data_IF_087640753277
#
_entry.id   IF_087640753277
#
_cell.length_a   1.000
_cell.length_b   1.000
_cell.length_c   1.000
_cell.angle_alpha   90.00
_cell.angle_beta   90.00
_cell.angle_gamma   90.00
#
_symmetry.space_group_name_H-M   'P 1'
#
loop_
_entity.id
_entity.type
_entity.pdbx_description
1 polymer ?
#
# COMPACT_ATOMS: atom_id res chain seq x y z
N UNK A 1 -3.73 -21.28 -22.92
CA UNK A 1 -4.79 -20.97 -23.35
C UNK A 1 -4.51 -19.18 -23.10
N UNK A 2 -4.89 -18.46 -23.39
CA UNK A 2 -5.05 -17.26 -22.61
C UNK A 2 -6.28 -16.95 -22.55
N UNK A 3 -6.65 -16.55 -21.61
CA UNK A 3 -7.49 -16.44 -20.85
C UNK A 3 -8.47 -15.19 -21.49
N UNK A 4 -9.36 -15.04 -22.45
CA UNK A 4 -10.28 -14.87 -23.17
C UNK A 4 -11.21 -13.97 -22.58
N UNK A 5 -11.25 -12.57 -22.55
CA UNK A 5 -12.24 -12.08 -21.68
C UNK A 5 -14.00 -11.98 -22.53
N UNK A 6 -14.67 -12.08 -21.37
CA UNK A 6 -16.33 -12.57 -22.31
C UNK A 6 -16.47 -11.32 -22.78
N UNK A 7 -17.55 -11.18 -24.00
CA UNK A 7 -17.82 -9.91 -24.74
C UNK A 7 -18.86 -9.40 -23.88
N UNK A 8 -18.73 -7.69 -22.95
CA UNK A 8 -19.81 -6.72 -22.92
C UNK A 8 -21.12 -6.80 -22.42
N UNK A 9 -21.35 -7.06 -23.53
CA UNK A 9 -22.92 -7.34 -23.58
C UNK A 9 -23.18 -8.66 -22.49
N UNK A 10 -22.46 -9.84 -22.63
CA UNK A 10 -22.54 -10.73 -21.83
C UNK A 10 -22.33 -10.71 -20.43
N UNK A 11 -21.87 -9.24 -19.81
CA UNK A 11 -21.43 -9.17 -18.57
C UNK A 11 -22.89 -9.51 -17.57
N UNK A 12 -24.16 -9.22 -18.02
CA UNK A 12 -25.26 -9.33 -17.16
C UNK A 12 -25.69 -10.86 -16.92
N UNK A 13 -24.74 -12.16 -17.36
CA UNK A 13 -24.60 -13.37 -16.41
C UNK A 13 -23.64 -13.05 -15.69
N UNK A 14 -23.92 -13.48 -14.42
CA UNK A 14 -23.06 -13.88 -13.45
C UNK A 14 -21.57 -14.47 -13.67
N UNK A 15 -21.49 -15.98 -14.06
CA UNK A 15 -20.65 -16.51 -14.81
C UNK A 15 -19.80 -15.92 -15.75
N UNK A 16 -20.12 -15.17 -16.52
CA UNK A 16 -19.92 -14.60 -16.95
C UNK A 16 -18.53 -13.07 -16.80
N UNK A 17 -19.33 -12.69 -15.98
CA UNK A 17 -18.81 -11.81 -15.27
C UNK A 17 -17.76 -12.15 -14.27
N UNK A 18 -18.14 -13.14 -13.16
CA UNK A 18 -17.04 -13.11 -12.31
C UNK A 18 -15.94 -13.90 -13.51
N UNK A 19 -16.40 -14.76 -14.95
CA UNK A 19 -15.16 -14.79 -15.65
C UNK A 19 -14.38 -13.49 -15.46
N UNK A 20 -14.64 -12.36 -16.03
CA UNK A 20 -13.82 -11.19 -16.41
C UNK A 20 -13.52 -10.77 -15.46
N UNK A 21 -13.93 -10.73 -14.06
CA UNK A 21 -13.35 -10.61 -12.75
C UNK A 21 -12.01 -11.06 -12.66
N UNK A 22 -12.77 -12.32 -12.51
CA UNK A 22 -11.38 -13.14 -12.09
C UNK A 22 -10.19 -13.37 -12.98
N UNK A 23 -10.19 -12.67 -14.42
CA UNK A 23 -9.19 -12.32 -15.15
C UNK A 23 -8.36 -11.49 -14.84
N UNK A 24 -8.91 -10.37 -14.06
CA UNK A 24 -8.75 -8.86 -13.96
C UNK A 24 -8.05 -8.77 -12.49
N UNK A 25 -8.76 -9.60 -11.48
CA UNK A 25 -8.42 -9.42 -10.16
C UNK A 25 -8.06 -10.73 -9.74
N UNK A 26 -7.56 -10.99 -8.47
CA UNK A 26 -7.16 -12.36 -7.79
C UNK A 26 -8.38 -12.44 -7.49
N UNK A 27 -8.94 -14.04 -7.03
CA UNK A 27 -10.06 -14.28 -6.63
C UNK A 27 -10.04 -14.35 -4.67
N UNK A 28 -11.64 -13.24 -4.40
CA UNK A 28 -11.56 -13.50 -3.17
C UNK A 28 -13.29 -13.55 -2.86
N UNK A 29 -13.51 -13.57 -1.24
CA UNK A 29 -14.91 -13.75 -1.03
C UNK A 29 -15.73 -12.43 -1.19
N UNK A 30 -15.12 -11.77 -1.41
CA UNK A 30 -15.35 -9.80 -1.83
C UNK A 30 -15.78 -9.68 -2.95
N UNK A 31 -15.13 -10.48 -3.91
CA UNK A 31 -15.13 -10.10 -5.16
C UNK A 31 -16.46 -11.26 -6.40
N UNK A 32 -16.27 -12.66 -5.15
CA UNK A 32 -17.65 -13.37 -5.66
C UNK A 32 -18.97 -13.06 -5.36
N UNK A 33 -18.92 -12.96 -3.97
CA UNK A 33 -19.92 -12.46 -2.72
C UNK A 33 -20.68 -11.19 -2.96
N UNK A 34 -19.87 -9.90 -3.18
CA UNK A 34 -20.55 -9.25 -2.81
C UNK A 34 -20.09 -8.03 -4.31
N UNK A 35 -18.83 -7.92 -5.06
CA UNK A 35 -19.07 -7.32 -5.97
C UNK A 35 -19.63 -8.11 -7.21
N UNK A 36 -19.60 -9.04 -7.56
CA UNK A 36 -20.15 -9.73 -8.81
C UNK A 36 -21.81 -9.94 -8.75
N UNK A 37 -22.33 -9.67 -7.71
CA UNK A 37 -24.13 -9.12 -7.38
C UNK A 37 -24.19 -8.20 -7.57
N UNK A 38 -23.38 -7.14 -6.76
CA UNK A 38 -23.80 -5.55 -7.00
C UNK A 38 -23.61 -5.57 -8.36
N UNK A 39 -22.28 -5.66 -8.95
CA UNK A 39 -22.28 -5.21 -10.89
C UNK A 39 -23.79 -6.26 -11.61
N UNK A 40 -23.45 -7.44 -11.24
CA UNK A 40 -24.77 -8.01 -12.19
C UNK A 40 -26.45 -6.94 -11.93
N UNK A 41 -26.36 -6.41 -10.67
CA UNK A 41 -27.46 -6.07 -10.76
C UNK A 41 -27.79 -4.63 -11.53
N UNK A 42 -26.58 -3.52 -11.09
CA UNK A 42 -26.27 -2.60 -12.06
C UNK A 42 -26.75 -2.58 -13.77
N UNK A 43 -25.94 -4.02 -14.02
CA UNK A 43 -25.47 -4.33 -15.56
C UNK A 43 -27.25 -4.57 -15.84
N UNK A 44 -27.91 -5.21 -15.14
CA UNK A 44 -29.68 -5.50 -15.13
C UNK A 44 -30.39 -4.04 -15.53
N UNK A 45 -29.90 -3.31 -14.98
CA UNK A 45 -30.63 -2.05 -14.65
C UNK A 45 -30.39 -1.16 -15.42
N UNK A 46 -29.16 -0.87 -15.92
CA UNK A 46 -28.38 0.08 -16.43
C UNK A 46 -28.06 0.02 -17.84
N UNK A 47 -27.85 -1.45 -17.66
CA UNK A 47 -27.49 -1.88 -19.30
C UNK A 47 -25.60 -2.09 -18.68
N UNK A 48 -25.26 -2.54 -19.41
CA UNK A 48 -23.54 -3.54 -19.50
C UNK A 48 -22.77 -2.13 -20.14
N UNK A 49 -21.40 -1.95 -19.25
CA UNK A 49 -20.16 -1.07 -19.83
C UNK A 49 -19.95 -1.12 -21.31
N UNK A 50 -19.66 0.37 -21.60
CA UNK A 50 -19.17 0.51 -23.00
C UNK A 50 -17.49 -0.18 -23.08
N UNK A 51 -17.04 -0.43 -22.03
CA UNK A 51 -15.42 -0.64 -22.42
C UNK A 51 -15.26 -1.46 -20.57
N UNK A 52 -14.13 -2.77 -20.95
CA UNK A 52 -13.23 -3.23 -20.01
C UNK A 52 -13.00 -2.52 -18.77
N UNK A 53 -12.16 -0.90 -19.34
CA UNK A 53 -12.22 0.14 -18.52
C UNK A 53 -13.34 0.87 -17.62
N UNK A 54 -14.36 0.48 -18.00
CA UNK A 54 -15.65 0.64 -17.73
C UNK A 54 -15.51 -0.28 -16.66
N UNK A 55 -15.82 -1.42 -17.20
CA UNK A 55 -16.03 -2.65 -15.63
C UNK A 55 -15.45 -2.29 -14.42
N UNK A 56 -14.00 -2.07 -14.66
CA UNK A 56 -12.84 -1.70 -13.76
C UNK A 56 -13.84 -0.44 -12.90
N UNK A 57 -13.70 0.71 -13.42
CA UNK A 57 -14.62 1.93 -13.03
C UNK A 57 -15.91 1.63 -12.05
N UNK A 58 -16.78 0.81 -12.41
CA UNK A 58 -18.13 0.41 -11.87
C UNK A 58 -17.82 -0.51 -11.44
N UNK A 59 -16.82 -1.60 -10.69
CA UNK A 59 -15.84 -1.77 -9.56
C UNK A 59 -15.39 -1.27 -8.51
N UNK A 60 -15.02 0.09 -8.80
CA UNK A 60 -14.24 0.99 -8.26
C UNK A 60 -15.52 1.99 -7.17
N UNK A 61 -16.33 2.32 -8.42
CA UNK A 61 -17.57 3.14 -7.54
C UNK A 61 -18.48 2.24 -6.84
N UNK A 62 -18.60 0.74 -6.76
CA UNK A 62 -19.33 -0.44 -5.85
C UNK A 62 -18.50 -0.22 -4.63
N UNK A 63 -17.38 -0.56 -4.79
CA UNK A 63 -16.17 -0.37 -3.58
C UNK A 63 -16.32 0.72 -2.61
N UNK A 64 -16.63 1.80 -3.31
CA UNK A 64 -17.12 3.03 -2.05
C UNK A 64 -17.77 2.20 -1.03
N UNK A 65 -19.15 1.86 -0.95
CA UNK A 65 -19.84 1.43 0.03
C UNK A 65 -19.92 0.48 0.89
N UNK A 66 -18.27 -0.01 0.60
CA UNK A 66 -17.97 -1.62 1.24
C UNK A 66 -17.43 -0.91 2.68
N UNK A 67 -17.90 -2.19 3.51
CA UNK A 67 -17.03 -2.07 4.98
C UNK A 67 -15.19 -1.91 4.78
N UNK A 68 -14.83 -1.83 5.73
CA UNK A 68 -13.51 -1.83 5.85
C UNK A 68 -12.88 -3.50 5.46
N UNK A 69 -13.33 -4.36 6.55
CA UNK A 69 -13.66 -5.75 6.44
C UNK A 69 -13.60 -6.02 5.15
N UNK A 70 -14.64 -5.85 3.93
CA UNK A 70 -14.95 -6.52 2.75
C UNK A 70 -13.80 -5.83 2.03
N UNK A 71 -13.35 -4.51 2.06
CA UNK A 71 -12.02 -4.36 1.50
C UNK A 71 -10.75 -4.75 1.79
N UNK A 72 -10.68 -5.26 2.90
CA UNK A 72 -9.52 -6.01 3.45
C UNK A 72 -9.58 -7.49 3.09
N UNK A 73 -10.61 -8.15 3.28
CA UNK A 73 -10.81 -9.61 2.76
C UNK A 73 -10.31 -9.05 0.91
N UNK A 74 -10.58 -8.11 -0.50
CA UNK A 74 -10.56 -7.76 -0.96
C UNK A 74 -9.25 -8.03 -1.68
N UNK A 75 -8.55 -7.09 -0.47
CA UNK A 75 -7.04 -7.01 -0.64
C UNK A 75 -6.05 -8.32 -0.50
N UNK A 76 -6.64 -9.11 0.86
CA UNK A 76 -5.48 -10.39 1.24
C UNK A 76 -5.75 -11.60 0.13
N UNK A 77 -6.48 -11.59 -0.64
CA UNK A 77 -6.80 -12.01 -2.02
C UNK A 77 -5.41 -12.13 -2.66
N UNK A 78 -4.50 -10.95 -2.83
CA UNK A 78 -3.55 -10.93 -3.73
C UNK A 78 -2.38 -11.53 -3.15
N UNK A 79 -1.49 -12.11 -3.92
CA UNK A 79 0.03 -12.89 -3.80
C UNK A 79 1.06 -11.80 -3.72
N UNK A 80 1.77 -12.47 -2.35
CA UNK A 80 2.74 -11.20 -1.63
C UNK A 80 4.08 -10.78 -2.82
N UNK A 81 4.17 -10.09 -2.55
CA UNK A 81 5.00 -9.14 -3.39
C UNK A 81 6.60 -10.27 -3.40
N UNK A 82 7.18 -10.56 -4.02
CA UNK A 82 8.66 -11.64 -4.06
C UNK A 82 8.62 -12.64 -3.85
N UNK A 83 7.32 -13.05 -3.82
CA UNK A 83 6.82 -15.13 -4.01
C UNK A 83 6.99 -15.49 -5.15
N UNK A 84 7.58 -16.62 -5.46
CA UNK A 84 7.41 -16.87 -6.73
C UNK A 84 5.94 -17.05 -7.56
N UNK A 85 5.78 -16.82 -8.79
CA UNK A 85 5.06 -16.12 -9.26
C UNK A 85 3.87 -17.46 -9.83
N UNK A 86 3.38 -17.40 -8.54
CA UNK A 86 1.72 -18.65 -9.10
C UNK A 86 0.75 -17.74 -9.67
N UNK A 87 0.97 -18.11 -10.71
CA UNK A 87 -0.30 -17.59 -11.69
C UNK A 87 -0.45 -16.48 -12.55
N UNK A 88 -0.48 -15.10 -12.64
CA UNK A 88 -1.01 -14.13 -13.91
C UNK A 88 0.67 -13.79 -13.87
N UNK A 89 1.57 -13.72 -13.28
CA UNK A 89 2.77 -13.09 -13.07
C UNK A 89 4.46 -13.52 -13.12
N UNK A 90 4.13 -14.96 -13.84
CA UNK A 90 5.24 -15.45 -14.69
C UNK A 90 6.32 -15.86 -15.96
N UNK A 91 5.79 -14.25 -16.47
CA UNK A 91 6.26 -13.99 -17.87
C UNK A 91 7.38 -13.55 -18.13
N UNK A 92 8.21 -13.38 -17.05
CA UNK A 92 9.40 -12.22 -17.63
C UNK A 92 11.12 -12.41 -17.17
N UNK A 93 11.72 -13.44 -17.57
CA UNK A 93 12.94 -14.13 -17.26
C UNK A 93 13.53 -14.71 -18.23
N UNK A 94 14.78 -14.09 -19.06
CA UNK A 94 15.52 -14.50 -20.03
C UNK A 94 17.05 -14.84 -19.79
N UNK A 95 17.74 -15.45 -20.66
CA UNK A 95 18.98 -16.22 -20.52
C UNK A 95 20.06 -16.10 -20.09
N UNK A 96 21.34 -16.77 -20.15
CA UNK A 96 22.24 -16.25 -18.99
C UNK A 96 23.57 -15.95 -19.41
N UNK A 97 23.96 -15.20 -18.77
CA UNK A 97 25.83 -14.81 -19.01
C UNK A 97 26.29 -14.17 -17.63
N UNK A 98 27.65 -14.18 -17.35
CA UNK A 98 28.27 -13.57 -16.09
C UNK A 98 27.52 -13.01 -15.16
N UNK A 99 26.85 -11.83 -16.11
CA UNK A 99 25.85 -10.34 -15.65
C UNK A 99 24.66 -11.35 -14.64
N UNK A 100 24.34 -12.78 -15.17
CA UNK A 100 23.21 -13.14 -14.51
C UNK A 100 23.70 -14.08 -13.57
N UNK A 101 24.86 -14.50 -12.93
CA UNK A 101 24.72 -14.97 -11.71
C UNK A 101 24.70 -13.56 -10.83
N UNK A 102 25.69 -12.16 -11.50
CA UNK A 102 25.38 -11.46 -10.23
C UNK A 102 24.09 -10.62 -10.05
N UNK A 103 22.98 -10.86 -10.88
CA UNK A 103 21.72 -10.32 -11.41
C UNK A 103 21.28 -11.41 -10.57
N UNK A 104 21.37 -12.83 -10.53
CA UNK A 104 20.48 -13.52 -9.85
C UNK A 104 20.84 -13.34 -8.30
N UNK A 105 22.15 -13.29 -8.01
CA UNK A 105 22.53 -13.10 -6.39
C UNK A 105 21.39 -11.83 -5.96
N UNK A 106 21.74 -10.77 -6.78
CA UNK A 106 20.70 -9.39 -6.18
C UNK A 106 18.98 -10.27 -6.06
N UNK A 107 18.56 -10.77 -7.28
CA UNK A 107 17.70 -10.83 -6.94
C UNK A 107 16.99 -12.06 -6.09
N UNK A 108 17.93 -13.02 -5.18
CA UNK A 108 17.80 -14.00 -4.41
C UNK A 108 17.71 -13.11 -2.97
N UNK A 109 18.67 -11.58 -2.61
CA UNK A 109 18.90 -11.06 -1.83
C UNK A 109 17.36 -10.63 -1.50
N UNK A 110 17.34 -9.60 -2.82
CA UNK A 110 15.73 -8.79 -2.58
C UNK A 110 14.80 -9.60 -2.69
N UNK A 111 14.59 -10.89 -2.90
CA UNK A 111 13.35 -11.74 -2.55
C UNK A 111 13.17 -12.26 -1.40
N UNK A 112 14.18 -12.20 -0.48
CA UNK A 112 14.31 -12.61 0.86
C UNK A 112 14.08 -11.29 1.74
N UNK A 113 14.57 -10.51 1.35
CA UNK A 113 14.18 -8.99 2.48
C UNK A 113 13.01 -8.67 1.88
N UNK A 114 12.24 -9.04 0.36
CA UNK A 114 10.69 -8.42 0.36
C UNK A 114 10.05 -9.28 1.21
N UNK A 115 10.48 -10.96 1.15
CA UNK A 115 10.04 -11.70 2.10
C UNK A 115 9.79 -11.43 3.68
N UNK A 116 10.91 -10.82 4.26
CA UNK A 116 11.32 -10.60 5.86
C UNK A 116 10.08 -9.59 5.53
N UNK A 117 10.00 -8.01 5.28
CA UNK A 117 9.05 -7.14 5.14
C UNK A 117 7.33 -7.59 4.71
N UNK A 118 7.42 -8.25 4.15
CA UNK A 118 5.73 -8.65 3.96
C UNK A 118 5.56 -9.41 5.32
N UNK A 119 6.27 -10.11 6.17
CA UNK A 119 5.66 -10.35 7.49
C UNK A 119 5.85 -9.09 8.18
N UNK A 120 7.07 -8.02 8.24
CA UNK A 120 6.90 -6.46 9.31
C UNK A 120 5.25 -6.16 8.48
N UNK A 121 4.85 -5.95 7.17
CA UNK A 121 4.17 -5.62 7.05
C UNK A 121 3.19 -5.81 7.83
N UNK A 122 2.51 -7.17 8.04
CA UNK A 122 1.35 -8.18 8.05
C UNK A 122 1.57 -7.82 9.72
N UNK A 123 2.69 -7.29 10.52
CA UNK A 123 2.39 -6.90 12.01
C UNK A 123 2.28 -5.75 12.17
N UNK A 124 2.33 -4.59 11.17
CA UNK A 124 2.52 -3.02 11.52
C UNK A 124 0.67 -3.06 10.71
N UNK A 125 0.60 -3.75 10.08
CA UNK A 125 -1.05 -3.36 9.38
C UNK A 125 -1.71 -4.87 9.39
N UNK A 126 -2.32 -5.19 10.61
CA UNK A 126 -3.63 -6.58 10.82
C UNK A 126 -3.79 -6.67 10.20
N UNK A 127 -4.19 -7.73 8.98
CA UNK A 127 -5.16 -8.48 8.32
C UNK A 127 -5.01 -7.79 6.69
N UNK A 128 -4.08 -6.94 6.79
CA UNK A 128 -3.35 -6.69 5.01
C UNK A 128 -2.26 -7.41 4.52
N UNK A 129 -2.58 -7.14 3.59
CA UNK A 129 -1.26 -7.34 2.54
C UNK A 129 -0.90 -6.57 1.95
N UNK A 130 0.39 -6.34 1.61
CA UNK A 130 1.03 -5.12 0.85
C UNK A 130 0.75 -5.66 -0.28
N UNK A 131 0.00 -4.71 -1.00
CA UNK A 131 -0.46 -4.48 -3.00
C UNK A 131 0.35 -3.13 -2.96
N UNK A 132 1.11 -3.11 -3.77
CA UNK A 132 1.54 -1.99 -5.33
C UNK A 132 1.90 -1.76 -6.45
N UNK A 133 1.23 -1.42 -7.31
CA UNK A 133 1.53 -1.21 -8.53
C UNK A 133 2.54 -1.24 -9.22
N UNK A 134 3.18 -2.15 -9.39
CA UNK A 134 4.65 -2.00 -9.72
C UNK A 134 4.98 -1.16 -11.30
N UNK A 135 4.55 -1.75 -12.13
CA UNK A 135 4.48 -0.70 -13.05
C UNK A 135 5.76 -0.27 -14.27
N UNK A 136 6.89 -1.54 -13.97
CA UNK A 136 8.20 -1.47 -14.29
C UNK A 136 9.04 -0.82 -13.06
N UNK A 137 8.94 -0.25 -12.36
CA UNK A 137 9.70 -0.29 -11.21
C UNK A 137 10.62 -1.33 -10.83
N UNK A 138 11.67 -1.22 -9.89
CA UNK A 138 12.72 -2.10 -10.03
C UNK A 138 12.89 -2.58 -8.51
N UNK A 139 12.34 -3.81 -8.24
CA UNK A 139 12.24 -4.64 -6.54
C UNK A 139 12.81 -3.58 -5.39
N UNK A 140 13.86 -2.99 -5.95
CA UNK A 140 15.02 -2.03 -4.46
C UNK A 140 13.81 -1.02 -4.42
N UNK A 141 12.78 -0.44 -5.62
CA UNK A 141 11.68 0.37 -5.07
C UNK A 141 11.13 0.55 -4.44
N UNK A 142 10.41 -0.92 -4.36
CA UNK A 142 9.49 -1.32 -4.11
C UNK A 142 9.90 -1.83 -2.39
N UNK A 143 10.92 -2.12 -2.16
CA UNK A 143 11.73 -2.38 -0.70
C UNK A 143 11.54 -1.25 -0.20
N UNK A 144 12.08 0.20 -0.64
CA UNK A 144 11.84 1.19 0.15
C UNK A 144 10.48 1.56 0.12
N UNK A 145 9.95 1.66 -0.76
CA UNK A 145 7.97 1.82 -0.08
C UNK A 145 7.55 0.79 0.44
N UNK A 146 7.87 0.29 0.76
CA UNK A 146 7.39 -1.18 2.07
C UNK A 146 7.86 -0.60 3.52
N UNK A 147 9.14 -0.19 3.52
CA UNK A 147 10.03 0.04 4.34
C UNK A 147 9.02 1.45 4.58
N UNK A 148 9.35 2.71 4.52
CA UNK A 148 8.84 4.42 4.62
C UNK A 148 7.11 3.95 5.05
N UNK A 149 6.34 2.49 4.71
CA UNK A 149 5.14 2.53 5.22
C UNK A 149 4.70 2.15 6.15
N UNK A 150 5.92 1.06 6.24
CA UNK A 150 6.18 0.46 8.13
C UNK A 150 6.00 1.55 9.03
N UNK A 151 7.78 2.46 8.35
CA UNK A 151 7.66 3.41 9.58
C UNK A 151 9.28 2.56 9.66
N UNK A 152 9.75 1.95 9.00
CA UNK A 152 11.12 1.45 8.83
C UNK A 152 12.38 2.72 7.97
N UNK A 153 13.51 2.56 8.71
CA UNK A 153 14.00 3.45 7.95
C UNK A 153 14.57 2.59 6.84
N UNK A 154 14.89 3.51 5.24
CA UNK A 154 15.38 2.82 4.35
C UNK A 154 16.40 2.33 3.60
N UNK A 155 16.25 1.15 3.01
CA UNK A 155 17.33 0.58 2.55
C UNK A 155 18.39 1.04 2.04
N UNK A 156 19.53 0.77 1.78
CA UNK A 156 20.71 1.51 1.37
C UNK A 156 20.80 1.24 -0.44
N UNK A 157 20.75 2.22 -1.22
CA UNK A 157 21.06 1.50 -3.02
C UNK A 157 22.24 1.81 -3.11
N UNK A 158 22.54 0.69 -4.27
CA UNK A 158 22.18 -0.88 -4.00
C UNK A 158 22.20 -1.06 -2.59
N UNK A 159 21.14 -1.94 -2.35
CA UNK A 159 21.04 -3.52 -1.43
C UNK A 159 22.29 -3.55 -1.70
N UNK A 160 22.99 -3.88 -0.18
CA UNK A 160 23.90 -5.00 -0.36
C UNK A 160 23.48 -6.65 -0.65
N UNK A 161 24.03 -7.55 -0.82
CA UNK A 161 24.22 -8.99 -1.21
C UNK A 161 23.64 -9.66 0.60
N UNK A 162 24.24 -9.50 1.66
CA UNK A 162 24.14 -9.43 2.46
C UNK A 162 23.64 -9.04 3.56
N UNK A 163 22.36 -7.89 3.20
CA UNK A 163 21.79 -7.64 3.42
C UNK A 163 20.28 -7.93 4.24
N UNK A 164 20.13 -7.63 5.60
CA UNK A 164 19.03 -8.39 6.77
C UNK A 164 18.40 -7.00 7.05
N UNK A 165 16.91 -7.04 6.77
CA UNK A 165 16.49 -6.46 7.90
C UNK A 165 16.07 -6.12 9.39
N UNK A 166 17.05 -7.03 9.84
CA UNK A 166 17.79 -7.00 11.16
C UNK A 166 16.77 -7.22 12.14
N UNK A 167 15.16 -7.19 11.80
CA UNK A 167 14.49 -7.31 12.73
C UNK A 167 13.50 -8.43 12.36
N UNK A 168 12.91 -9.61 13.03
CA UNK A 168 11.42 -10.57 12.19
C UNK A 168 10.71 -9.95 13.06
N UNK A 169 10.60 -8.82 13.80
CA UNK A 169 9.43 -8.27 14.91
C UNK A 169 9.70 -6.79 14.57
N UNK A 170 7.73 -6.09 14.50
CA UNK A 170 7.96 -4.80 14.74
C UNK A 170 7.66 -4.17 15.87
N UNK A 171 8.89 -3.20 16.29
CA UNK A 171 8.19 -1.73 17.35
C UNK A 171 6.72 -1.55 17.27
N UNK A 172 6.27 -2.25 18.71
CA UNK A 172 4.47 -1.89 18.84
C UNK A 172 3.94 -0.90 18.60
N UNK A 173 5.05 0.76 18.73
CA UNK A 173 4.36 1.72 18.40
C UNK A 173 4.32 2.02 16.79
N UNK A 174 4.97 1.05 15.82
CA UNK A 174 4.66 1.31 14.45
C UNK A 174 3.04 0.28 14.16
N UNK A 175 2.60 -0.42 14.81
CA UNK A 175 1.66 -1.37 15.10
C UNK A 175 0.21 -0.03 14.47
N UNK A 176 -0.42 -0.36 12.91
CA UNK A 176 -1.76 -0.08 12.78
C UNK A 176 -3.02 -0.29 13.04
N UNK A 177 -3.40 -0.33 14.37
CA UNK A 177 -4.39 -0.84 14.96
C UNK A 177 -5.72 -1.30 13.37
N UNK A 178 -6.19 -2.35 13.36
CA UNK A 178 -6.92 -2.75 12.64
C UNK A 178 -8.66 -1.42 12.84
N UNK A 179 -9.15 -1.09 11.92
CA UNK A 179 -9.78 0.34 12.36
C UNK A 179 -9.61 1.46 12.66
N UNK A 180 -8.13 1.90 13.04
CA UNK A 180 -7.55 3.05 12.74
C UNK A 180 -7.08 3.45 11.60
N UNK A 181 -7.65 5.10 11.53
CA UNK A 181 -7.52 5.76 10.59
C UNK A 181 -6.12 5.84 9.65
N UNK A 182 -5.29 5.46 10.27
CA UNK A 182 -4.01 5.43 9.35
C UNK A 182 -4.04 3.50 8.59
N UNK A 183 -4.78 2.89 8.95
CA UNK A 183 -5.08 1.39 8.79
C UNK A 183 -5.80 1.29 7.27
N UNK A 184 -7.29 2.16 8.08
CA UNK A 184 -7.99 2.54 6.76
C UNK A 184 -7.09 3.07 5.12
N UNK A 185 -6.66 4.35 5.73
CA UNK A 185 -6.06 5.14 4.66
C UNK A 185 -5.22 3.82 3.77
N UNK A 186 -4.51 3.21 4.56
CA UNK A 186 -3.42 2.24 3.77
C UNK A 186 -4.53 1.10 3.34
N UNK A 187 -5.31 0.40 3.78
CA UNK A 187 -6.18 -0.38 2.96
C UNK A 187 -7.00 0.40 1.76
N UNK A 188 -7.18 1.60 1.98
CA UNK A 188 -8.22 2.39 0.97
C UNK A 188 -6.58 2.43 -0.48
N UNK A 189 -5.58 3.06 -0.31
CA UNK A 189 -4.99 2.74 -0.75
C UNK A 189 -4.61 1.70 -1.60
N UNK A 190 -3.84 0.07 -1.12
CA UNK A 190 -3.95 -1.02 -1.45
C UNK A 190 -4.96 -1.54 -2.17
N UNK A 191 -6.11 -1.01 -2.10
CA UNK A 191 -7.95 -1.33 -3.05
C UNK A 191 -7.92 -0.27 -4.05
N UNK A 192 -7.09 0.88 -3.73
CA UNK A 192 -6.51 1.51 -5.16
C UNK A 192 -5.38 1.04 -6.47
N UNK A 193 -4.72 0.10 -5.12
CA UNK A 193 -3.38 -0.32 -6.07
C UNK A 193 -4.33 -1.45 -7.28
N UNK A 194 -4.93 -2.49 -6.50
CA UNK A 194 -5.39 -3.27 -7.31
C UNK A 194 -6.21 -3.08 -8.45
N UNK A 195 -6.96 -1.48 -8.51
CA UNK A 195 -7.60 -1.31 -9.50
C UNK A 195 -6.43 -0.88 -10.90
N UNK A 196 -5.31 -0.26 -10.24
CA UNK A 196 -4.25 0.29 -11.19
C UNK A 196 -3.66 -1.07 -11.98
N UNK A 197 -3.85 -2.11 -10.99
CA UNK A 197 -3.08 -3.63 -11.47
C UNK A 197 -4.29 -3.88 -12.62
N UNK A 198 -5.49 -4.11 -12.34
CA UNK A 198 -6.37 -4.49 -13.01
C UNK A 198 -6.25 -3.61 -14.68
N UNK A 199 -6.30 -2.14 -14.73
CA UNK A 199 -5.92 -1.45 -15.95
C UNK A 199 -4.70 -1.92 -16.56
N UNK A 200 -4.11 -1.96 -15.73
CA UNK A 200 -2.33 -2.57 -16.60
C UNK A 200 -2.75 -4.33 -17.38
N UNK A 201 -3.45 -5.16 -16.79
CA UNK A 201 -3.78 -6.36 -17.16
C UNK A 201 -4.25 -5.92 -18.41
N UNK A 202 -5.55 -5.00 -18.85
CA UNK A 202 -6.14 -4.83 -19.55
C UNK A 202 -5.40 -4.45 -20.76
N UNK A 203 -3.99 -3.89 -20.78
CA UNK A 203 -3.12 -3.21 -21.58
C UNK A 203 -2.31 -4.51 -21.57
N UNK A 204 -2.06 -5.23 -21.20
CA UNK A 204 -1.49 -6.84 -21.57
C UNK A 204 -2.39 -7.53 -22.27
N UNK A 205 -3.23 -7.31 -21.89
CA UNK A 205 -4.40 -8.38 -22.86
C UNK A 205 -5.04 -7.19 -24.16
N UNK A 206 -4.33 -6.67 -24.57
CA UNK A 206 -4.60 -5.81 -26.00
C UNK A 206 -6.26 -5.05 -25.84
N UNK A 207 -6.94 -5.23 -25.51
CA UNK A 207 -8.26 -5.04 -25.28
C UNK A 207 -8.66 -3.24 -25.22
N UNK A 208 -7.18 -2.68 -24.66
CA UNK A 208 -7.56 -1.31 -24.48
C UNK A 208 -6.75 -0.23 -25.78
N UNK A 209 -7.48 0.54 -25.76
CA UNK A 209 -6.79 1.51 -27.56
C UNK A 209 -6.38 2.40 -26.70
N UNK A 210 -5.21 2.53 -27.84
CA UNK A 210 -4.23 3.84 -27.48
C UNK A 210 -5.32 5.83 -27.10
N UNK A 211 -6.06 5.78 -26.33
CA UNK A 211 -6.92 7.31 -26.30
C UNK A 211 -7.64 7.35 -25.03
N UNK A 212 -7.90 6.83 -24.46
CA UNK A 212 -8.35 6.58 -22.88
C UNK A 212 -7.87 7.49 -21.81
N UNK A 213 -7.86 8.29 -21.61
CA UNK A 213 -7.37 8.46 -20.14
C UNK A 213 -8.68 8.71 -19.24
N UNK A 214 -8.05 7.92 -18.17
CA UNK A 214 -9.09 7.61 -17.35
C UNK A 214 -9.37 9.06 -16.25
N UNK A 215 -10.27 9.39 -15.93
CA UNK A 215 -10.12 10.49 -14.72
C UNK A 215 -9.22 10.50 -13.80
N UNK A 216 -8.42 11.67 -13.50
CA UNK A 216 -7.00 11.81 -13.32
C UNK A 216 -7.66 11.60 -12.00
N UNK A 217 -7.03 9.74 -11.26
CA UNK A 217 -6.84 9.71 -9.99
C UNK A 217 -5.54 10.49 -9.64
N UNK A 218 -6.10 11.18 -8.68
CA UNK A 218 -5.34 12.24 -8.25
C UNK A 218 -3.61 11.86 -7.58
N UNK A 219 -2.82 12.75 -7.98
CA UNK A 219 -1.58 12.24 -7.96
C UNK A 219 -1.10 12.15 -6.66
N UNK A 220 -0.48 11.19 -5.88
CA UNK A 220 -0.21 10.74 -4.57
C UNK A 220 0.15 11.67 -4.08
N UNK A 221 -0.57 12.30 -2.94
CA UNK A 221 0.11 13.75 -1.78
C UNK A 221 0.79 13.04 -1.45
N UNK A 222 2.16 13.74 -1.30
CA UNK A 222 3.38 13.22 -0.46
C UNK A 222 2.68 13.01 1.21
N UNK A 223 2.92 12.03 1.48
CA UNK A 223 2.67 11.74 3.06
C UNK A 223 2.93 12.76 3.60
N UNK A 224 1.99 13.66 4.35
CA UNK A 224 2.02 14.75 5.47
C UNK A 224 3.04 14.02 6.45
N UNK A 225 4.10 13.59 6.46
CA UNK A 225 4.96 13.07 7.21
C UNK A 225 6.21 13.92 7.15
N UNK A 226 6.31 14.99 7.75
CA UNK A 226 7.72 16.16 8.36
C UNK A 226 7.37 17.39 7.61
N UNK A 227 6.55 18.06 8.63
CA UNK A 227 6.74 19.71 8.44
C UNK A 227 6.03 20.03 10.26
N UNK A 228 6.75 20.34 11.32
CA UNK A 228 7.07 20.61 12.05
C UNK A 228 8.30 21.32 12.25
N UNK A 229 8.58 22.47 11.52
CA UNK A 229 9.69 23.08 12.10
C UNK A 229 8.57 24.79 12.31
N UNK A 230 9.85 24.29 13.07
CA UNK A 230 9.42 25.73 14.31
C UNK A 230 8.85 27.45 13.68
N UNK A 231 7.85 28.35 14.11
CA UNK A 231 7.62 29.56 13.60
C UNK A 231 8.66 30.14 14.24
N UNK A 232 8.78 31.51 13.39
CA UNK A 232 9.69 32.58 14.08
C UNK A 232 8.75 33.70 14.46
N UNK A 233 9.00 34.48 15.66
CA UNK A 233 8.92 35.42 16.23
C UNK A 233 7.24 35.65 16.09
N UNK A 234 6.87 36.16 17.49
CA UNK A 234 5.54 37.69 17.86
C UNK A 234 6.39 37.81 18.59
N UNK A 235 6.26 39.21 19.00
CA UNK A 235 6.33 40.21 20.25
C UNK A 235 6.68 40.17 21.61
N UNK A 236 7.70 40.44 21.99
CA UNK A 236 7.59 40.80 23.06
C UNK A 236 6.85 42.13 23.32
N UNK A 237 6.68 42.36 25.04
CA UNK A 237 6.13 43.65 25.34
C UNK A 237 6.99 43.85 26.34
N UNK A 238 7.62 45.06 26.29
CA UNK A 238 8.21 45.55 27.59
C UNK A 238 7.59 45.89 28.68
N UNK A 239 7.59 45.68 30.28
CA UNK A 239 7.16 46.51 31.37
C UNK A 239 8.62 46.91 31.92
N UNK A 240 8.82 48.29 32.41
CA UNK A 240 9.61 49.15 33.14
C UNK A 240 9.71 48.64 34.12
N UNK A 241 10.68 48.77 35.14
CA UNK A 241 10.89 48.99 36.47
C UNK A 241 9.99 49.49 37.56
N UNK A 242 9.80 48.79 38.61
CA UNK A 242 9.66 49.74 39.98
C UNK A 242 10.75 48.63 40.80
N UNK A 243 12.07 49.85 41.46
CA UNK A 243 12.35 49.08 42.75
C UNK A 243 11.70 48.75 43.83
N UNK A 244 11.56 48.09 44.45
CA UNK A 244 11.88 48.60 46.22
C UNK A 244 13.08 47.05 46.78
N UNK A 245 13.48 48.15 47.69
CA UNK A 245 14.06 47.43 48.80
C UNK A 245 13.24 47.01 50.43
N UNK A 246 13.84 45.61 50.84
CA UNK A 246 14.54 45.85 52.13
C UNK A 246 14.50 44.45 52.76
N UNK A 247 15.21 43.86 53.68
CA UNK A 247 15.60 43.32 53.96
C UNK A 247 15.59 41.39 54.20
N UNK A 248 16.54 40.75 54.98
CA UNK A 248 16.82 40.50 55.96
C UNK A 248 15.88 38.80 56.39
N UNK A 249 16.56 37.53 57.05
CA UNK A 249 17.37 37.48 57.73
C UNK A 249 18.23 35.80 57.31
N UNK A 250 18.94 35.82 57.01
CA UNK A 250 20.34 34.81 58.04
C UNK A 250 19.75 33.29 58.45
N UNK A 251 20.81 32.40 58.66
CA UNK A 251 20.23 31.15 59.06
C UNK A 251 19.96 29.81 58.48
N UNK A 252 20.04 28.60 58.55
CA UNK A 252 22.17 27.92 58.57
C UNK A 252 21.68 26.84 58.98
N UNK A 253 22.27 25.66 58.61
CA UNK A 253 22.55 24.09 58.81
C UNK A 253 21.54 23.13 57.90
N UNK A 254 21.99 21.62 57.92
CA UNK A 254 22.75 20.97 58.13
C UNK A 254 22.71 19.62 57.13
N UNK A 255 23.61 19.09 56.59
CA UNK A 255 23.60 17.50 56.30
C UNK A 255 22.65 16.79 55.60
N UNK A 256 23.41 16.55 54.23
CA UNK A 256 23.14 14.83 53.51
C UNK A 256 22.77 13.86 54.39
N UNK A 257 22.62 12.37 53.61
CA UNK A 257 21.97 11.88 52.94
C UNK A 257 21.02 10.51 52.72
N UNK A 258 20.51 10.00 51.75
CA UNK A 258 20.55 8.65 51.69
C UNK A 258 18.60 7.86 52.45
N UNK A 259 18.20 7.11 51.83
CA UNK A 259 18.64 5.61 51.55
C UNK A 259 17.15 4.90 50.51
N UNK A 260 18.08 4.55 49.50
CA UNK A 260 17.42 2.86 49.28
C UNK A 260 16.12 2.76 48.60
#
# INVERSE_FOLDING_TARGET
>A
MSAQLPPLDSLTDPAKLTQCLSTLFEPSTALKEILVPQLVKKYKADGTPLSYAGVIHDCAEASKEWTWEQKSDFVTGHPLIGAPATGLSGKEQGTETTKVVLDRLQHIAIASVLKQLNSLYSQAFPDLTFITFVNGRPRSEIVNEMERKIGLPESPKPLPDSFDCGSTTIDPKLVRKKGSPEWEEECDRDVNDVWRIARSRLRTLGVEFPGYKPPDIPPRAPSALHVWQRGPGAGAPSWSHNEMSTSGTDHAHDRIPGWV
#
